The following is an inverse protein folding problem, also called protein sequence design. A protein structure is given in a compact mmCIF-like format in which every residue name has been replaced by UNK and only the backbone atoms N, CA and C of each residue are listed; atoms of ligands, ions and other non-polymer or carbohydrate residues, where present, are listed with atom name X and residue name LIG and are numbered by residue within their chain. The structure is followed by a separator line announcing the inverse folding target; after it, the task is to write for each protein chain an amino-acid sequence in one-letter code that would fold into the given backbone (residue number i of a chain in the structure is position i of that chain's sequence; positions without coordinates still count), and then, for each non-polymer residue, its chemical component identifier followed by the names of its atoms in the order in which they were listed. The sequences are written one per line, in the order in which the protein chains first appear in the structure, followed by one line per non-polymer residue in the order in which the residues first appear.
data_IF_940227103289
#
_entry.id   IF_940227103289
#
_cell.length_a   1.000
_cell.length_b   1.000
_cell.length_c   1.000
_cell.angle_alpha   90.00
_cell.angle_beta   90.00
_cell.angle_gamma   90.00
#
_symmetry.space_group_name_H-M   'P 1'
#
loop_
_entity.id
_entity.type
_entity.pdbx_description
1 polymer ?
#
# COMPACT_ATOMS: atom_id res chain seq x y z
N UNK A 1 -29.73 7.98 12.83
CA UNK A 1 -29.09 8.27 11.37
C UNK A 1 -27.64 7.42 11.27
N UNK A 2 -27.84 6.27 10.74
CA UNK A 2 -26.75 5.53 10.18
C UNK A 2 -25.84 5.86 8.92
N UNK A 3 -24.70 6.17 9.18
CA UNK A 3 -24.03 6.65 8.20
C UNK A 3 -24.14 5.79 6.81
N UNK A 4 -24.43 5.76 5.73
CA UNK A 4 -23.95 5.01 4.74
C UNK A 4 -22.16 4.76 4.62
N UNK A 5 -22.05 3.92 5.18
CA UNK A 5 -20.17 2.92 5.02
C UNK A 5 -20.58 2.66 3.23
N UNK A 6 -19.80 3.80 2.73
CA UNK A 6 -19.96 3.69 1.22
C UNK A 6 -18.62 2.39 1.46
N UNK A 7 -19.08 1.43 0.73
CA UNK A 7 -18.27 -0.14 0.67
C UNK A 7 -17.97 0.78 -0.66
N UNK A 8 -16.85 1.36 -0.79
CA UNK A 8 -16.59 1.64 -1.86
C UNK A 8 -15.71 0.20 -2.22
N UNK A 9 -16.07 -0.08 -3.64
CA UNK A 9 -15.91 -1.61 -4.37
C UNK A 9 -14.11 -1.89 -4.11
N UNK A 10 -13.94 -2.70 -3.20
CA UNK A 10 -12.42 -3.29 -3.04
C UNK A 10 -12.01 -3.00 -4.60
N UNK A 11 -11.17 -2.17 -4.94
CA UNK A 11 -10.25 -2.07 -6.55
C UNK A 11 -9.88 -3.81 -6.06
N UNK A 12 -9.99 -4.50 -7.56
CA UNK A 12 -9.64 -5.79 -7.97
C UNK A 12 -8.09 -6.16 -7.56
N UNK A 13 -7.44 -5.22 -7.48
CA UNK A 13 -6.07 -4.46 -6.70
C UNK A 13 -6.01 -4.95 -5.35
N UNK A 14 -6.42 -4.49 -4.52
CA UNK A 14 -6.58 -4.45 -3.30
C UNK A 14 -7.53 -5.73 -3.06
N UNK A 15 -8.34 -6.35 -3.31
CA UNK A 15 -8.53 -7.78 -3.83
C UNK A 15 -7.41 -9.09 -3.61
N UNK A 16 -6.47 -8.48 -4.78
CA UNK A 16 -5.49 -9.64 -5.22
C UNK A 16 -4.90 -9.52 -3.86
N UNK A 17 -4.18 -8.36 -3.43
CA UNK A 17 -3.34 -8.05 -1.99
C UNK A 17 -3.95 -9.09 -0.83
N UNK A 18 -4.98 -9.13 -0.68
CA UNK A 18 -5.66 -9.41 0.68
C UNK A 18 -5.59 -10.96 0.23
N UNK A 19 -5.47 -11.48 -1.03
CA UNK A 19 -5.90 -13.48 -1.53
C UNK A 19 -4.79 -13.22 -1.22
N UNK A 20 -3.20 -12.71 -1.48
CA UNK A 20 -1.76 -13.01 -1.76
C UNK A 20 -1.44 -13.03 -0.45
N UNK A 21 -2.05 -12.23 0.11
CA UNK A 21 -1.37 -11.98 1.86
C UNK A 21 -1.61 -13.37 2.95
N UNK A 22 -3.63 -13.71 2.55
CA UNK A 22 -4.21 -14.96 3.52
C UNK A 22 -3.23 -15.83 3.13
N UNK A 23 -2.94 -16.18 1.78
CA UNK A 23 -2.21 -17.28 1.20
C UNK A 23 -0.89 -17.41 2.06
N UNK A 24 -0.03 -16.66 1.89
CA UNK A 24 0.96 -16.34 3.29
C UNK A 24 0.97 -16.19 4.92
N UNK A 25 -0.44 -16.45 5.19
CA UNK A 25 -0.65 -16.40 6.04
C UNK A 25 -0.24 -15.30 7.07
N UNK A 26 -0.31 -13.93 6.45
CA UNK A 26 0.11 -12.76 7.41
C UNK A 26 -1.22 -12.17 7.98
N UNK A 27 -0.24 -11.96 9.54
CA UNK A 27 -1.35 -11.42 10.23
C UNK A 27 -2.43 -9.79 9.96
N UNK A 28 -3.49 -10.02 10.34
CA UNK A 28 -4.56 -8.60 10.15
C UNK A 28 -3.80 -7.76 10.21
N UNK A 29 -2.50 -7.66 11.17
CA UNK A 29 -2.01 -6.54 11.55
C UNK A 29 -1.07 -5.92 10.45
N UNK A 30 -0.57 -7.01 9.47
CA UNK A 30 0.49 -6.83 8.32
C UNK A 30 -0.35 -6.30 7.25
N UNK A 31 -1.72 -7.05 6.92
CA UNK A 31 -2.31 -6.38 5.77
C UNK A 31 -2.61 -5.64 6.09
N UNK A 32 -3.36 -4.97 7.22
CA UNK A 32 -3.32 -3.45 7.44
C UNK A 32 -2.73 -2.32 7.06
N UNK A 33 -1.57 -2.94 7.30
CA UNK A 33 -0.34 -1.93 7.36
C UNK A 33 0.19 -1.94 5.48
N UNK A 34 0.03 -3.22 5.11
CA UNK A 34 0.18 -3.34 3.58
C UNK A 34 -0.36 -2.30 2.49
N UNK A 35 -1.80 -2.87 3.15
CA UNK A 35 -2.54 -1.87 2.44
C UNK A 35 -2.57 -0.64 2.69
N UNK A 36 -2.36 0.04 3.84
CA UNK A 36 -2.20 1.60 3.61
C UNK A 36 -1.06 1.99 3.19
N UNK A 37 0.25 1.00 3.40
CA UNK A 37 1.57 1.93 2.90
C UNK A 37 1.60 1.53 0.58
N UNK A 38 0.71 0.74 0.35
CA UNK A 38 0.00 0.62 -1.48
C UNK A 38 -1.08 1.71 -1.52
N UNK A 39 -1.80 2.09 -0.77
CA UNK A 39 -2.76 3.52 -0.45
C UNK A 39 -2.18 4.73 -0.33
N UNK A 40 -1.03 4.65 0.38
CA UNK A 40 -0.06 5.46 0.38
C UNK A 40 0.59 6.30 -1.16
N UNK A 41 1.45 4.69 -1.49
CA UNK A 41 1.46 4.89 -3.13
C UNK A 41 0.94 5.35 -3.98
N UNK A 42 -0.61 4.77 -3.82
CA UNK A 42 -1.45 5.19 -5.21
C UNK A 42 -1.67 6.92 -4.86
N UNK A 43 -2.16 7.39 -4.02
CA UNK A 43 -2.41 8.70 -3.47
C UNK A 43 -0.79 9.64 -4.17
N UNK A 44 0.42 8.91 -3.61
CA UNK A 44 1.79 9.56 -4.34
C UNK A 44 1.30 9.41 -5.59
N UNK A 45 1.39 8.62 -6.72
CA UNK A 45 1.46 8.28 -7.64
C UNK A 45 -0.07 9.29 -8.85
N UNK A 46 -0.94 9.44 -7.92
CA UNK A 46 -2.48 10.16 -8.76
C UNK A 46 -2.81 9.02 -9.66
N UNK A 47 -2.35 7.46 -10.07
CA UNK A 47 -2.66 6.66 -10.70
C UNK A 47 -2.50 5.35 -10.25
N UNK A 48 -3.12 4.03 -10.36
CA UNK A 48 -3.10 3.13 -9.96
C UNK A 48 -1.99 2.09 -9.37
N UNK A 49 -1.37 1.93 -8.39
CA UNK A 49 0.23 1.34 -8.14
C UNK A 49 0.64 0.27 -8.82
N UNK A 50 -0.15 -0.37 -9.66
CA UNK A 50 0.05 -1.74 -10.57
C UNK A 50 0.88 -0.92 -11.93
N UNK A 51 0.98 0.22 -12.07
CA UNK A 51 1.61 0.88 -13.05
C UNK A 51 3.00 1.78 -12.94
N UNK A 52 3.31 1.34 -11.42
CA UNK A 52 4.49 2.13 -10.90
C UNK A 52 5.72 1.30 -11.34
N UNK A 53 6.43 2.32 -11.28
CA UNK A 53 8.02 1.91 -12.45
C UNK A 53 9.13 1.85 -11.52
N UNK A 54 9.77 1.04 -11.48
CA UNK A 54 11.21 1.30 -10.09
C UNK A 54 11.90 2.86 -10.02
N UNK A 55 12.04 3.96 -11.55
CA UNK A 55 11.60 5.41 -10.74
C UNK A 55 10.76 6.06 -10.30
N UNK A 56 9.32 5.98 -10.47
CA UNK A 56 8.38 5.76 -9.43
C UNK A 56 8.60 5.40 -7.68
N UNK A 57 8.56 4.73 -7.64
CA UNK A 57 9.47 4.15 -6.33
C UNK A 57 10.17 4.61 -5.75
N UNK A 58 11.31 4.72 -6.53
CA UNK A 58 12.49 5.58 -6.17
C UNK A 58 12.05 7.12 -5.48
N UNK A 59 11.29 7.69 -6.34
CA UNK A 59 10.47 8.99 -6.10
C UNK A 59 9.87 9.13 -4.88
N UNK A 60 8.96 8.38 -4.69
CA UNK A 60 8.18 7.51 -3.31
C UNK A 60 9.46 8.10 -2.13
N UNK A 61 10.41 6.79 -2.33
CA UNK A 61 11.35 6.92 -0.98
C UNK A 61 11.94 7.63 -0.59
N UNK A 62 12.36 8.63 -1.84
CA UNK A 62 12.84 10.28 -1.29
C UNK A 62 11.85 10.82 -0.93
N UNK A 63 10.39 10.85 -1.47
CA UNK A 63 9.65 11.38 -0.86
C UNK A 63 8.76 11.22 0.48
N UNK A 64 8.92 9.75 1.03
CA UNK A 64 9.14 9.34 2.25
C UNK A 64 10.13 10.09 3.14
N UNK A 65 11.24 10.24 2.83
CA UNK A 65 12.71 10.61 3.96
C UNK A 65 12.96 12.18 3.95
N UNK A 66 12.31 12.68 2.62
CA UNK A 66 11.54 14.24 3.06
C UNK A 66 10.45 14.35 4.04
N UNK A 67 9.52 13.72 4.17
CA UNK A 67 8.35 13.71 5.00
C UNK A 67 8.61 13.37 6.09
N UNK A 68 9.62 12.93 6.40
CA UNK A 68 10.31 12.13 7.97
C UNK A 68 9.79 10.84 8.58
N UNK A 69 9.60 10.16 7.27
CA UNK A 69 9.08 8.64 7.55
C UNK A 69 10.33 8.00 8.41
N UNK A 70 9.91 7.24 9.52
CA UNK A 70 10.71 6.26 9.99
C UNK A 70 10.67 5.83 9.08
N UNK A 71 12.50 5.04 8.88
CA UNK A 71 13.47 3.97 8.46
C UNK A 71 12.39 2.49 8.55
N UNK A 72 11.97 1.66 9.37
CA UNK A 72 11.05 0.77 9.89
C UNK A 72 10.10 0.80 9.06
N UNK A 73 9.33 1.90 8.95
CA UNK A 73 8.00 2.52 8.20
C UNK A 73 8.45 2.12 6.35
N UNK A 74 9.60 2.64 6.46
CA UNK A 74 9.89 2.60 4.76
C UNK A 74 10.40 0.88 4.37
N UNK A 75 10.94 0.27 5.42
CA UNK A 75 11.20 -0.95 5.06
C UNK A 75 9.92 -1.87 4.99
N UNK A 76 8.93 -1.76 5.93
CA UNK A 76 7.54 -2.35 5.93
C UNK A 76 7.42 -1.96 4.55
N UNK A 77 6.95 -0.77 3.88
CA UNK A 77 6.36 -0.16 2.76
C UNK A 77 7.54 -0.77 1.16
N UNK A 78 8.61 -1.00 1.74
CA UNK A 78 9.57 -1.40 0.53
C UNK A 78 9.21 -3.10 0.37
N UNK A 79 8.96 -3.68 1.25
CA UNK A 79 8.47 -4.68 2.04
C UNK A 79 6.97 -5.03 0.91
N UNK A 80 6.12 -4.34 1.19
CA UNK A 80 5.27 -4.58 0.68
C UNK A 80 4.58 -4.16 -0.71
N UNK A 81 5.84 -3.08 -1.19
CA UNK A 81 5.86 -2.80 -2.88
C UNK A 81 6.82 -4.19 -3.33
N UNK A 82 7.60 -5.12 -2.62
CA UNK A 82 8.00 -6.00 -3.31
C UNK A 82 6.98 -7.34 -3.41
N UNK A 83 6.20 -7.38 -2.81
CA UNK A 83 5.03 -8.46 -2.41
C UNK A 83 3.93 -8.39 -3.41
N UNK A 84 3.99 -6.99 -3.95
CA UNK A 84 2.58 -6.30 -5.31
C UNK A 84 3.65 -6.94 -6.30
#
# INVERSE_FOLDING_TARGET
MPHPVLDAPISPLRQRLIDDMNMRRFSRETQRNYLRDIGRLATFLGRSPDTATADDLRRFQVWQQDDGVPVPTMNSIVSALRFF
#
